data_IF_740146297963
#
_entry.id   IF_740146297963
#
_cell.length_a   1.000
_cell.length_b   1.000
_cell.length_c   1.000
_cell.angle_alpha   90.00
_cell.angle_beta   90.00
_cell.angle_gamma   90.00
#
_symmetry.space_group_name_H-M   'P 1'
#
loop_
_entity.id
_entity.type
_entity.pdbx_description
1 polymer ?
#
# COMPACT_ATOMS: atom_id res chain seq x y z
N UNK A 1 -16.65 -13.88 0.03
CA UNK A 1 -15.86 -14.02 1.19
C UNK A 1 -15.25 -13.19 2.24
N UNK A 2 -14.39 -12.22 1.54
CA UNK A 2 -13.53 -11.20 2.49
C UNK A 2 -14.55 -10.40 3.21
N UNK A 3 -15.75 -9.50 2.97
CA UNK A 3 -16.80 -9.18 3.55
C UNK A 3 -17.27 -9.98 4.99
N UNK A 4 -17.56 -11.24 4.67
CA UNK A 4 -17.92 -12.27 5.97
C UNK A 4 -16.78 -12.89 6.76
N UNK A 5 -15.54 -12.56 6.14
CA UNK A 5 -14.40 -12.84 6.88
C UNK A 5 -14.34 -12.04 8.09
N UNK A 6 -14.52 -10.52 7.47
CA UNK A 6 -14.10 -9.33 8.18
C UNK A 6 -15.39 -8.93 9.15
N UNK A 7 -16.81 -9.80 8.83
CA UNK A 7 -17.89 -9.55 9.92
C UNK A 7 -17.49 -10.91 10.68
N UNK A 8 -17.05 -12.21 10.67
CA UNK A 8 -16.69 -12.77 11.45
C UNK A 8 -16.30 -12.69 12.48
N UNK A 9 -15.09 -11.78 11.90
CA UNK A 9 -13.76 -11.29 13.19
C UNK A 9 -14.42 -10.69 14.28
N UNK A 10 -15.71 -10.34 14.75
CA UNK A 10 -16.18 -9.25 15.14
C UNK A 10 -15.76 -7.96 15.53
N UNK A 11 -14.84 -7.59 14.60
CA UNK A 11 -14.10 -5.96 14.61
C UNK A 11 -14.50 -5.37 13.73
N UNK A 12 -15.47 -5.33 12.50
CA UNK A 12 -16.17 -4.69 12.03
C UNK A 12 -17.94 -5.15 11.82
N UNK A 13 -18.58 -4.52 12.25
CA UNK A 13 -20.45 -4.53 12.82
C UNK A 13 -21.30 -4.99 11.61
N UNK A 14 -21.04 -4.23 10.72
CA UNK A 14 -21.88 -4.74 9.54
C UNK A 14 -20.80 -4.29 7.73
N UNK A 15 -20.18 -5.03 7.19
CA UNK A 15 -19.24 -5.21 6.19
C UNK A 15 -20.48 -4.95 4.86
N UNK A 16 -20.58 -3.82 4.20
CA UNK A 16 -21.55 -4.15 3.26
C UNK A 16 -20.68 -3.82 1.88
N UNK A 17 -20.69 -4.90 0.80
CA UNK A 17 -20.31 -5.12 -0.51
C UNK A 17 -21.33 -4.08 -1.61
N UNK A 18 -20.88 -2.99 -2.25
CA UNK A 18 -21.65 -1.96 -2.84
C UNK A 18 -21.03 -2.22 -4.55
N UNK A 19 -21.92 -2.31 -5.64
CA UNK A 19 -21.10 -2.70 -7.04
C UNK A 19 -20.84 -1.03 -7.14
N UNK A 20 -19.60 -1.12 -7.65
CA UNK A 20 -19.23 0.47 -8.23
C UNK A 20 -20.35 1.03 -9.57
N UNK A 21 -20.77 -0.38 -10.17
CA UNK A 21 -21.46 0.60 -11.80
C UNK A 21 -22.72 0.90 -10.65
N UNK A 22 -23.40 0.73 -9.53
CA UNK A 22 -24.62 1.32 -9.27
C UNK A 22 -24.18 2.61 -8.67
N UNK A 23 -22.85 2.91 -8.38
CA UNK A 23 -22.55 4.30 -7.87
C UNK A 23 -22.36 4.91 -8.65
N UNK A 24 -21.64 4.57 -10.07
CA UNK A 24 -21.88 5.47 -11.05
C UNK A 24 -23.06 5.77 -11.64
N UNK A 25 -24.00 4.87 -11.86
CA UNK A 25 -25.44 5.35 -12.45
C UNK A 25 -26.16 6.42 -11.69
N UNK A 26 -25.86 5.73 -10.36
CA UNK A 26 -27.16 6.83 -9.85
C UNK A 26 -25.89 8.36 -9.57
N UNK A 27 -24.60 8.64 -9.39
CA UNK A 27 -23.59 9.79 -8.53
C UNK A 27 -23.54 10.14 -10.00
N UNK A 28 -23.45 9.96 -10.64
CA UNK A 28 -22.85 10.67 -11.97
C UNK A 28 -23.76 10.08 -13.62
N UNK A 29 -24.96 9.31 -13.40
CA UNK A 29 -25.24 9.13 -14.70
C UNK A 29 -25.02 8.03 -15.78
N UNK A 30 -23.95 7.43 -15.00
CA UNK A 30 -23.20 6.39 -15.60
C UNK A 30 -21.69 6.64 -15.70
N UNK A 31 -21.14 7.85 -15.64
CA UNK A 31 -19.98 8.15 -16.24
C UNK A 31 -19.02 7.61 -15.05
N UNK A 32 -17.66 6.75 -15.43
CA UNK A 32 -16.61 6.81 -14.59
C UNK A 32 -16.16 7.81 -14.16
N UNK A 33 -16.63 8.35 -13.26
CA UNK A 33 -16.33 10.20 -12.95
C UNK A 33 -15.95 9.63 -11.23
N UNK A 34 -14.47 9.82 -10.59
CA UNK A 34 -14.26 9.56 -9.70
C UNK A 34 -15.11 10.53 -8.40
N UNK A 35 -15.99 11.82 -8.97
CA UNK A 35 -16.27 12.42 -8.51
C UNK A 35 -17.82 12.36 -7.89
N UNK A 36 -18.25 10.25 -8.58
CA UNK A 36 -19.25 9.86 -8.36
C UNK A 36 -18.74 9.39 -6.75
N UNK A 37 -17.93 8.36 -6.63
CA UNK A 37 -17.30 7.35 -5.76
C UNK A 37 -17.20 8.60 -4.43
N UNK A 38 -16.56 9.92 -4.52
CA UNK A 38 -16.44 10.87 -3.48
C UNK A 38 -17.93 11.06 -2.59
N UNK A 39 -18.96 11.74 -3.98
CA UNK A 39 -20.44 11.78 -3.48
C UNK A 39 -21.04 11.10 -2.81
N UNK A 40 -20.96 9.31 -3.31
CA UNK A 40 -21.73 8.32 -2.61
C UNK A 40 -21.19 8.20 -1.46
N UNK A 41 -19.46 8.57 -0.93
CA UNK A 41 -19.32 8.32 0.42
C UNK A 41 -19.82 9.68 1.60
N UNK A 42 -20.12 10.56 1.06
CA UNK A 42 -20.70 11.90 1.31
C UNK A 42 -21.76 11.58 1.67
N UNK A 43 -22.55 10.96 0.79
CA UNK A 43 -24.42 10.47 1.05
C UNK A 43 -24.46 9.38 1.79
N UNK A 44 -23.69 8.84 2.12
CA UNK A 44 -23.58 7.24 2.97
C UNK A 44 -23.05 7.79 4.69
N UNK A 45 -22.35 8.84 4.54
CA UNK A 45 -21.83 8.96 5.52
C UNK A 45 -22.60 10.48 6.88
N UNK A 46 -23.24 11.31 5.41
CA UNK A 46 -23.92 12.13 6.04
C UNK A 46 -25.46 12.34 6.33
N UNK A 47 -26.34 11.52 5.50
CA UNK A 47 -27.34 11.69 5.07
C UNK A 47 -28.23 10.83 6.11
N UNK A 48 -28.14 10.48 6.54
CA UNK A 48 -29.08 9.82 8.08
C UNK A 48 -29.31 8.42 7.46
N UNK A 49 -29.42 8.33 6.25
CA UNK A 49 -30.21 7.05 5.23
C UNK A 49 -29.23 5.68 5.69
N UNK A 50 -28.18 5.86 5.90
CA UNK A 50 -27.67 4.65 6.78
C UNK A 50 -27.71 4.40 8.03
N UNK A 51 -28.04 3.66 8.99
CA UNK A 51 -27.75 3.42 10.54
C UNK A 51 -27.06 3.54 11.38
N UNK A 52 -25.84 3.23 10.50
CA UNK A 52 -24.12 3.30 10.74
C UNK A 52 -23.40 4.11 9.65
N UNK A 53 -22.88 5.19 9.88
CA UNK A 53 -22.13 5.82 8.83
C UNK A 53 -20.63 4.64 8.84
N UNK A 54 -20.00 4.58 7.90
CA UNK A 54 -18.73 4.02 7.42
C UNK A 54 -18.01 4.45 8.22
N UNK A 55 -16.80 3.94 9.03
CA UNK A 55 -15.41 4.85 9.31
C UNK A 55 -14.35 3.96 8.13
N UNK A 56 -14.47 2.85 7.65
CA UNK A 56 -13.65 2.25 6.62
C UNK A 56 -14.48 1.68 5.56
N UNK A 57 -13.39 2.47 4.28
CA UNK A 57 -13.71 2.34 3.13
C UNK A 57 -12.51 1.69 2.32
N UNK A 58 -12.91 0.26 1.26
CA UNK A 58 -12.02 -0.58 0.65
C UNK A 58 -12.21 -0.53 -0.62
N UNK A 59 -11.83 -0.21 -1.87
CA UNK A 59 -12.06 -0.06 -2.79
C UNK A 59 -11.40 -1.27 -3.51
N UNK A 60 -12.04 -2.13 -4.06
CA UNK A 60 -11.55 -3.46 -4.36
C UNK A 60 -12.05 -3.80 -5.82
N UNK A 61 -10.64 -3.40 -6.54
CA UNK A 61 -9.79 -2.84 -8.09
C UNK A 61 -9.05 -2.08 -8.28
N UNK A 62 -8.53 -2.42 -9.21
CA UNK A 62 -7.22 -1.95 -10.18
C UNK A 62 -8.51 -0.59 -11.08
N UNK A 63 -7.43 0.65 -11.10
CA UNK A 63 -7.89 1.53 -11.95
C UNK A 63 -6.17 2.72 -12.21
N UNK A 64 -6.89 3.15 -13.33
CA UNK A 64 -5.48 4.17 -14.08
C UNK A 64 -6.36 5.07 -14.14
N UNK A 65 -4.99 6.25 -14.71
CA UNK A 65 -5.65 7.62 -14.87
C UNK A 65 -6.48 7.72 -16.37
N UNK A 66 -5.89 6.92 -17.11
CA UNK A 66 -6.64 6.83 -18.52
C UNK A 66 -8.18 6.31 -18.38
N UNK A 67 -9.10 6.55 -17.42
CA UNK A 67 -10.07 5.97 -16.78
C UNK A 67 -11.44 6.19 -18.24
N UNK A 68 -10.67 7.37 -18.69
CA UNK A 68 -11.69 8.16 -20.37
C UNK A 68 -11.54 7.02 -21.56
N UNK A 69 -10.15 6.53 -21.57
CA UNK A 69 -10.13 5.26 -22.60
C UNK A 69 -9.55 6.04 -23.74
N UNK A 70 -8.85 6.90 -23.59
CA UNK A 70 -8.44 7.71 -24.67
C UNK A 70 -6.70 7.02 -25.12
N UNK A 71 -6.28 6.58 -24.68
CA UNK A 71 -5.06 5.57 -24.75
C UNK A 71 -4.58 4.13 -24.51
N UNK A 72 -5.32 3.63 -23.50
CA UNK A 72 -5.29 2.25 -23.48
C UNK A 72 -6.54 1.67 -23.57
N UNK A 73 -6.89 -0.01 -23.29
CA UNK A 73 -7.87 -0.52 -23.61
C UNK A 73 -7.96 -1.24 -22.37
N UNK A 74 -6.91 -0.82 -20.94
CA UNK A 74 -7.01 -1.39 -19.86
C UNK A 74 -8.23 -1.50 -19.06
N UNK A 75 -8.88 -2.53 -18.76
CA UNK A 75 -9.65 -2.62 -17.42
C UNK A 75 -9.57 -1.58 -16.32
N UNK A 76 -10.44 -0.31 -16.47
CA UNK A 76 -10.53 0.50 -15.19
C UNK A 76 -11.45 0.09 -14.28
N UNK A 77 -11.10 -0.67 -13.75
CA UNK A 77 -12.11 -1.48 -12.52
C UNK A 77 -12.74 -0.32 -11.41
N UNK A 78 -11.91 0.66 -10.62
CA UNK A 78 -12.52 1.42 -9.90
C UNK A 78 -11.48 2.57 -10.10
N UNK A 79 -11.89 3.69 -10.91
CA UNK A 79 -11.51 4.87 -11.54
C UNK A 79 -10.63 5.85 -10.40
N UNK A 80 -9.72 6.59 -10.68
CA UNK A 80 -8.39 7.20 -9.91
C UNK A 80 -8.67 8.58 -9.75
N UNK A 81 -8.71 8.82 -8.74
CA UNK A 81 -8.87 10.41 -8.19
C UNK A 81 -7.36 11.35 -8.73
N UNK A 82 -7.43 11.75 -10.06
CA UNK A 82 -6.09 12.59 -10.36
C UNK A 82 -5.95 14.02 -10.47
N UNK A 83 -5.02 14.74 -9.86
CA UNK A 83 -4.57 16.02 -9.81
C UNK A 83 -3.31 16.20 -10.87
N UNK A 84 -3.22 17.03 -11.92
CA UNK A 84 -2.03 16.82 -12.49
C UNK A 84 -1.69 15.41 -12.92
N UNK A 85 -0.33 14.98 -12.67
CA UNK A 85 0.39 13.97 -13.33
C UNK A 85 0.08 12.99 -11.74
N UNK A 86 -0.76 13.55 -10.87
CA UNK A 86 -0.81 12.36 -9.46
C UNK A 86 -2.15 11.78 -9.24
N UNK A 87 -1.69 10.54 -8.93
CA UNK A 87 -3.21 10.06 -7.75
C UNK A 87 -3.24 9.96 -6.63
N UNK A 88 -4.19 10.56 -6.37
CA UNK A 88 -4.47 11.38 -4.91
C UNK A 88 -5.75 10.27 -4.64
N UNK A 89 -5.58 9.48 -4.11
CA UNK A 89 -7.27 8.74 -3.18
C UNK A 89 -7.77 9.12 -1.98
N UNK A 90 -6.88 9.89 -1.09
CA UNK A 90 -7.05 10.86 -0.82
C UNK A 90 -8.24 11.42 -0.41
N UNK A 91 -8.50 11.81 -1.96
CA UNK A 91 -9.86 12.71 -2.52
C UNK A 91 -10.73 11.96 -2.14
N UNK A 92 -11.16 10.79 -2.26
CA UNK A 92 -12.09 10.27 -1.42
C UNK A 92 -12.46 9.97 0.23
N UNK A 93 -10.94 9.87 0.76
CA UNK A 93 -11.71 9.90 2.17
C UNK A 93 -11.88 11.18 2.60
N UNK A 94 -11.75 12.20 2.24
CA UNK A 94 -12.01 13.84 2.85
C UNK A 94 -13.23 13.80 1.86
N UNK A 95 -14.39 13.80 2.91
CA UNK A 95 -15.71 14.23 2.06
C UNK A 95 -16.58 15.28 2.57
N UNK A 96 -15.85 16.52 3.33
CA UNK A 96 -16.43 17.52 3.58
C UNK A 96 -16.62 18.47 2.12
N UNK A 97 -16.99 19.45 2.28
CA UNK A 97 -17.19 20.73 1.55
C UNK A 97 -16.31 21.45 1.63
N UNK A 98 -15.23 21.49 0.28
CA UNK A 98 -14.07 22.38 0.21
C UNK A 98 -12.78 22.35 1.08
N UNK A 99 -13.16 20.70 0.98
CA UNK A 99 -11.61 19.84 1.35
C UNK A 99 -10.90 19.27 0.46
N UNK A 100 -9.59 19.61 0.51
CA UNK A 100 -9.04 19.15 -0.83
C UNK A 100 -7.09 19.11 0.27
N UNK A 101 -6.85 17.10 0.18
CA UNK A 101 -5.69 17.34 0.71
C UNK A 101 -4.43 17.83 0.34
N UNK A 102 -4.40 17.79 -1.32
CA UNK A 102 -3.37 18.15 -1.93
C UNK A 102 -2.88 20.12 -1.60
N UNK A 103 -3.91 20.77 -1.26
CA UNK A 103 -3.27 22.16 -1.12
C UNK A 103 -3.48 22.32 0.35
N UNK A 104 -3.85 21.96 1.74
CA UNK A 104 -4.28 22.07 2.84
C UNK A 104 -3.41 20.90 4.44
N UNK A 105 -2.42 21.35 4.32
CA UNK A 105 -1.88 20.27 5.62
C UNK A 105 -3.00 20.08 6.51
N UNK A 106 -3.88 21.20 7.11
CA UNK A 106 -4.52 20.95 7.99
C UNK A 106 -6.03 20.53 7.37
N UNK A 107 -6.33 19.64 6.43
CA UNK A 107 -7.39 18.72 6.37
C UNK A 107 -7.06 17.15 6.73
N UNK A 108 -7.33 16.67 7.57
CA UNK A 108 -7.46 15.30 8.03
C UNK A 108 -7.84 14.58 6.93
N UNK A 109 -7.99 12.97 6.58
CA UNK A 109 -9.38 12.36 6.16
C UNK A 109 -10.34 12.31 7.12
N UNK A 110 -11.38 11.99 6.58
CA UNK A 110 -12.92 11.45 7.49
C UNK A 110 -12.92 10.04 7.62
N UNK A 111 -12.68 9.43 6.14
CA UNK A 111 -12.45 7.73 6.48
C UNK A 111 -11.18 7.29 6.25
N UNK A 112 -11.39 6.17 7.00
CA UNK A 112 -10.31 5.21 6.85
C UNK A 112 -9.86 4.26 5.22
N UNK A 113 -9.44 4.75 4.30
CA UNK A 113 -9.30 4.37 3.12
C UNK A 113 -8.63 3.27 2.89
N UNK A 114 -8.58 2.48 2.07
CA UNK A 114 -7.35 1.50 1.47
C UNK A 114 -8.15 1.04 0.34
N UNK A 115 -6.95 0.51 -1.08
CA UNK A 115 -7.64 -0.08 -1.95
C UNK A 115 -6.56 -1.47 -2.18
N UNK A 116 -7.27 -2.78 -2.52
CA UNK A 116 -6.88 -3.49 -3.11
C UNK A 116 -6.61 -3.60 -4.71
N UNK A 117 -5.60 -3.26 -5.32
CA UNK A 117 -5.46 -2.99 -7.08
C UNK A 117 -5.74 -4.95 -7.17
N UNK A 118 -6.32 -4.85 -8.07
CA UNK A 118 -6.38 -5.96 -8.78
C UNK A 118 -6.12 -6.37 -10.52
N UNK A 119 -5.76 -6.99 -11.34
CA UNK A 119 -6.11 -6.83 -13.12
C UNK A 119 -6.81 -8.01 -13.20
N UNK A 120 -7.13 -9.15 -11.85
CA UNK A 120 -7.65 -10.18 -12.61
C UNK A 120 -8.52 -10.85 -11.26
N UNK A 121 -9.75 -11.92 -11.27
CA UNK A 121 -9.82 -12.74 -10.63
C UNK A 121 -9.32 -13.37 -9.17
N UNK A 122 -7.97 -13.91 -10.05
CA UNK A 122 -7.19 -14.63 -9.34
C UNK A 122 -6.00 -13.79 -8.55
N UNK A 123 -5.91 -12.81 -8.77
CA UNK A 123 -4.91 -11.38 -8.07
C UNK A 123 -5.93 -11.45 -6.85
N UNK A 124 -7.03 -11.23 -7.07
CA UNK A 124 -8.28 -10.36 -6.08
C UNK A 124 -7.93 -11.63 -5.00
N UNK A 125 -8.18 -13.29 -5.24
CA UNK A 125 -8.52 -14.22 -4.56
C UNK A 125 -7.40 -14.47 -3.90
N UNK A 126 -6.40 -13.84 -4.18
CA UNK A 126 -5.03 -14.24 -3.39
C UNK A 126 -4.81 -13.34 -2.64
N UNK A 127 -5.06 -12.20 -2.47
CA UNK A 127 -5.24 -11.52 -1.42
C UNK A 127 -5.81 -10.76 -0.42
N UNK A 128 -7.04 -11.54 -1.05
CA UNK A 128 -8.01 -12.29 0.21
C UNK A 128 -7.62 -13.33 1.01
N UNK A 129 -6.99 -14.29 0.29
CA UNK A 129 -6.41 -15.61 0.72
C UNK A 129 -5.48 -15.46 1.65
N UNK A 130 -4.55 -14.23 1.22
CA UNK A 130 -3.75 -13.66 2.24
C UNK A 130 -4.11 -12.98 3.51
N UNK A 131 -5.32 -12.21 3.19
CA UNK A 131 -5.70 -11.29 4.45
C UNK A 131 -6.39 -12.60 5.70
N UNK A 132 -6.78 -13.92 5.11
CA UNK A 132 -7.61 -15.25 5.48
C UNK A 132 -6.77 -15.63 6.76
N UNK A 133 -5.79 -15.74 5.70
CA UNK A 133 -4.69 -16.80 6.07
C UNK A 133 -4.06 -16.18 7.18
N UNK A 134 -3.96 -14.91 7.56
CA UNK A 134 -3.28 -13.65 8.58
C UNK A 134 -4.29 -13.17 9.91
N UNK A 135 -5.47 -13.29 9.68
CA UNK A 135 -6.04 -12.87 10.56
C UNK A 135 -7.10 -14.11 10.90
N UNK A 136 -7.28 -14.66 9.91
CA UNK A 136 -8.65 -16.19 10.47
C UNK A 136 -7.75 -17.53 11.40
N UNK A 137 -8.70 -18.44 12.53
CA UNK A 137 -8.34 -18.94 13.15
C UNK A 137 -7.04 -19.79 13.06
N UNK A 138 -6.21 -19.89 11.88
CA UNK A 138 -5.33 -20.85 11.36
C UNK A 138 -4.03 -20.10 11.25
N UNK A 139 -4.15 -18.87 11.49
CA UNK A 139 -3.15 -17.83 11.58
C UNK A 139 -1.86 -18.20 12.43
N UNK A 140 -0.60 -18.08 11.34
CA UNK A 140 0.56 -18.55 12.33
C UNK A 140 0.82 -17.30 13.49
N UNK A 141 0.62 -17.48 14.73
CA UNK A 141 0.90 -16.20 16.26
C UNK A 141 1.89 -16.69 16.20
N UNK A 142 3.16 -16.97 15.50
CA UNK A 142 4.74 -16.95 16.32
C UNK A 142 5.46 -15.84 16.12
N UNK A 143 6.31 -16.19 16.42
CA UNK A 143 7.89 -15.20 16.98
C UNK A 143 7.76 -14.27 15.79
N UNK A 144 7.49 -14.08 14.10
CA UNK A 144 7.64 -13.63 13.61
C UNK A 144 6.70 -12.37 13.31
N UNK A 145 5.61 -12.45 14.28
CA UNK A 145 4.46 -11.49 14.21
C UNK A 145 5.33 -10.28 15.22
N UNK A 146 6.19 -10.71 15.62
CA UNK A 146 6.68 -10.04 16.84
C UNK A 146 8.14 -9.22 16.67
N UNK A 147 8.86 -9.31 14.82
CA UNK A 147 9.87 -8.68 14.40
C UNK A 147 9.47 -7.96 13.09
N UNK A 148 10.55 -6.32 13.13
CA UNK A 148 10.56 -5.45 12.68
C UNK A 148 11.57 -5.53 12.04
N UNK A 149 11.61 -5.01 10.40
CA UNK A 149 12.75 -5.07 9.39
C UNK A 149 12.82 -3.70 9.17
N UNK A 150 14.26 -3.34 9.20
CA UNK A 150 14.28 -1.83 8.71
C UNK A 150 15.65 -1.53 7.97
N UNK A 151 14.75 -1.32 6.69
CA UNK A 151 16.10 -1.25 5.29
C UNK A 151 15.67 0.18 5.21
N UNK A 152 17.67 0.23 4.66
CA UNK A 152 18.01 1.86 4.51
C UNK A 152 18.93 1.52 3.24
N UNK A 153 18.38 2.78 2.87
CA UNK A 153 19.45 2.97 0.92
C UNK A 153 21.00 3.15 1.71
N UNK A 154 22.01 3.21 0.74
CA UNK A 154 23.09 3.75 0.96
C UNK A 154 23.57 4.42 1.04
N UNK A 155 22.85 5.97 1.13
CA UNK A 155 23.35 7.60 1.57
C UNK A 155 23.78 7.45 0.01
N UNK A 156 23.49 7.18 -1.21
CA UNK A 156 23.91 7.43 -2.53
C UNK A 156 22.87 7.60 -3.50
N UNK A 157 22.68 8.89 -4.26
CA UNK A 157 21.86 9.07 -5.09
C UNK A 157 22.97 9.27 -6.51
N UNK A 158 22.74 7.65 -7.21
CA UNK A 158 23.69 7.53 -8.39
C UNK A 158 25.01 7.14 -7.81
N UNK A 159 26.04 8.00 -8.56
CA UNK A 159 27.56 8.12 -7.85
C UNK A 159 27.58 9.01 -6.96
N UNK A 160 26.77 10.02 -6.14
CA UNK A 160 27.25 11.03 -5.83
C UNK A 160 26.61 10.50 -4.14
N UNK A 161 27.14 11.08 -2.84
CA UNK A 161 26.52 11.71 -1.81
C UNK A 161 25.33 12.30 -1.65
N UNK A 162 24.13 11.21 -1.05
CA UNK A 162 23.09 11.97 -1.01
C UNK A 162 23.12 13.14 0.28
N UNK A 163 22.04 14.20 0.14
CA UNK A 163 21.71 15.06 1.29
C UNK A 163 20.74 15.03 2.48
N UNK A 164 20.17 13.20 2.34
CA UNK A 164 19.37 12.71 2.87
C UNK A 164 20.08 10.92 3.13
N UNK A 165 20.39 11.39 4.93
CA UNK A 165 20.63 10.40 5.39
C UNK A 165 19.69 9.11 6.19
N UNK A 166 19.37 8.01 5.15
CA UNK A 166 18.37 7.17 5.14
C UNK A 166 18.34 6.07 6.44
N UNK A 167 19.77 6.15 6.27
CA UNK A 167 19.85 5.32 7.76
C UNK A 167 19.47 5.74 9.22
N UNK A 168 19.49 7.24 9.36
CA UNK A 168 19.29 7.62 10.59
C UNK A 168 17.49 7.52 10.72
N UNK A 169 17.08 7.93 9.82
CA UNK A 169 15.39 7.33 9.96
C UNK A 169 15.57 6.34 10.76
N UNK A 170 16.08 5.18 9.93
CA UNK A 170 15.58 3.82 10.70
C UNK A 170 16.38 3.62 12.05
N UNK A 171 17.04 4.33 12.35
CA UNK A 171 17.53 4.54 13.63
C UNK A 171 16.83 5.26 14.52
N UNK A 172 16.47 6.15 14.70
CA UNK A 172 15.45 7.36 14.75
C UNK A 172 14.03 6.14 15.37
N UNK A 173 13.54 5.16 14.38
CA UNK A 173 12.68 4.56 14.60
C UNK A 173 13.15 3.28 15.56
N UNK A 174 13.95 2.99 15.37
CA UNK A 174 14.53 1.85 16.61
C UNK A 174 14.51 2.63 17.78
N UNK A 175 14.88 3.34 18.17
CA UNK A 175 15.29 3.81 18.87
C UNK A 175 14.25 4.17 20.11
N UNK A 176 12.87 4.80 19.59
CA UNK A 176 11.61 4.54 19.99
C UNK A 176 10.73 3.22 19.88
N UNK A 177 10.96 2.35 19.50
CA UNK A 177 11.26 0.86 19.06
C UNK A 177 11.16 0.16 20.37
N UNK A 178 12.56 0.62 20.35
CA UNK A 178 13.46 0.08 21.80
C UNK A 178 13.07 0.61 23.07
N UNK A 179 12.62 1.57 23.34
CA UNK A 179 12.18 2.17 24.02
C UNK A 179 10.70 1.86 24.47
N UNK A 180 9.55 1.92 23.59
CA UNK A 180 8.36 2.01 23.77
C UNK A 180 7.72 0.56 23.34
N UNK A 181 8.23 -0.41 22.78
CA UNK A 181 8.17 -1.65 22.40
C UNK A 181 9.16 -2.60 22.62
N UNK A 182 10.02 -2.54 23.82
CA UNK A 182 11.42 -3.60 24.00
C UNK A 182 11.41 -5.02 23.72
N UNK A 183 10.11 -5.59 23.53
CA UNK A 183 9.92 -7.10 23.31
C UNK A 183 10.15 -7.10 21.91
N UNK A 184 10.02 -6.05 21.12
CA UNK A 184 10.01 -6.37 19.51
C UNK A 184 11.23 -6.65 19.37
N UNK A 185 11.57 -7.74 18.62
CA UNK A 185 13.08 -7.85 17.64
C UNK A 185 13.25 -7.10 16.36
N UNK A 186 14.02 -6.15 16.64
CA UNK A 186 14.39 -5.60 15.45
C UNK A 186 15.28 -5.85 14.21
N UNK A 187 15.33 -5.92 13.48
CA UNK A 187 16.38 -6.60 12.27
C UNK A 187 16.43 -5.48 11.11
N UNK A 188 17.71 -5.73 10.48
CA UNK A 188 18.16 -4.66 9.62
C UNK A 188 18.70 -4.79 8.70
N UNK A 189 18.60 -4.70 7.43
CA UNK A 189 19.05 -4.43 5.83
C UNK A 189 19.60 -3.11 5.99
N UNK A 190 21.01 -2.70 5.99
CA UNK A 190 21.34 -1.07 5.84
C UNK A 190 22.02 -1.68 4.31
N UNK A 191 21.79 -0.79 3.23
CA UNK A 191 22.69 -1.03 1.72
C UNK A 191 23.75 -0.50 2.16
N UNK A 192 24.62 0.45 2.89
CA UNK A 192 25.62 0.84 3.15
C UNK A 192 27.03 -0.36 3.27
N UNK A 193 26.06 -1.07 4.37
CA UNK A 193 26.96 -2.26 4.96
C UNK A 193 27.44 -3.57 3.46
N UNK A 194 27.09 -3.05 2.42
CA UNK A 194 27.18 -4.25 1.15
C UNK A 194 27.73 -3.28 -0.22
N UNK A 195 28.64 -4.23 -0.69
CA UNK A 195 29.77 -3.96 -1.47
C UNK A 195 28.69 -3.98 -2.82
N UNK A 196 29.04 -3.10 -3.43
CA UNK A 196 28.70 -3.00 -4.83
C UNK A 196 29.40 -3.92 -6.02
N UNK A 197 28.48 -4.49 -6.57
CA UNK A 197 28.92 -5.44 -7.84
C UNK A 197 29.56 -4.62 -9.08
N UNK A 198 30.13 -4.91 -10.51
CA UNK A 198 30.52 -4.77 -11.28
C UNK A 198 29.75 -3.88 -12.49
N UNK A 199 27.94 -4.02 -12.22
CA UNK A 199 27.04 -3.44 -12.43
C UNK A 199 26.41 -2.61 -11.53
N UNK A 200 26.99 -2.25 -10.81
CA UNK A 200 26.47 -1.21 -9.65
C UNK A 200 25.29 -1.18 -8.65
N UNK A 201 25.40 -2.77 -8.55
CA UNK A 201 23.79 -3.31 -7.68
C UNK A 201 24.72 -4.15 -5.93
N UNK A 202 23.83 -4.00 -5.43
CA UNK A 202 24.54 -4.57 -4.44
C UNK A 202 23.69 -5.81 -4.02
N UNK A 203 23.92 -7.37 -4.58
CA UNK A 203 22.82 -8.21 -4.60
C UNK A 203 23.02 -9.23 -3.10
N UNK A 204 24.05 -9.17 -2.31
CA UNK A 204 24.45 -9.32 -0.80
C UNK A 204 23.11 -8.70 0.05
N UNK A 205 23.13 -7.17 -0.06
CA UNK A 205 21.71 -6.50 0.57
C UNK A 205 20.41 -6.98 -0.17
N UNK A 206 20.07 -7.49 -1.66
CA UNK A 206 18.90 -7.90 -1.92
C UNK A 206 18.74 -9.14 -1.18
N UNK A 207 20.02 -9.83 -0.81
CA UNK A 207 19.28 -11.56 -0.79
C UNK A 207 19.37 -11.67 0.61
N UNK A 208 19.84 -10.68 1.85
CA UNK A 208 19.75 -10.16 3.15
C UNK A 208 18.16 -9.57 3.25
N UNK A 209 17.75 -8.92 2.57
CA UNK A 209 15.80 -8.23 2.09
C UNK A 209 15.35 -9.88 1.61
N UNK A 210 15.54 -10.66 0.90
CA UNK A 210 14.68 -11.40 0.85
C UNK A 210 15.02 -12.92 2.20
N UNK A 211 16.00 -12.66 2.72
CA UNK A 211 16.42 -13.84 3.16
C UNK A 211 15.49 -13.38 5.06
N UNK A 212 15.69 -11.94 5.39
CA UNK A 212 14.75 -11.99 6.63
C UNK A 212 13.45 -11.66 6.51
N UNK A 213 12.45 -11.21 5.37
CA UNK A 213 11.34 -11.62 4.97
C UNK A 213 11.07 -13.14 5.03
N UNK A 214 11.64 -14.02 4.10
CA UNK A 214 11.24 -15.07 4.05
C UNK A 214 11.28 -15.80 5.33
N UNK A 215 12.54 -15.65 6.72
CA UNK A 215 12.28 -15.83 7.86
C UNK A 215 11.14 -15.67 8.77
N UNK A 216 11.00 -14.69 8.27
CA UNK A 216 9.31 -13.97 8.38
C UNK A 216 9.46 -12.67 9.66
N UNK A 217 8.90 -12.01 9.22
CA UNK A 217 8.59 -10.46 9.81
C UNK A 217 7.23 -9.95 10.01
N UNK A 218 6.90 -8.82 10.64
CA UNK A 218 5.49 -8.81 10.68
C UNK A 218 5.47 -7.10 10.04
N UNK A 219 6.25 -6.43 9.98
CA UNK A 219 6.42 -5.04 9.72
C UNK A 219 7.97 -5.02 8.75
N UNK A 220 7.86 -4.58 7.47
CA UNK A 220 9.06 -3.84 6.93
C UNK A 220 8.56 -2.58 6.56
N UNK A 221 9.86 -1.51 6.86
CA UNK A 221 10.37 0.11 7.27
C UNK A 221 11.39 0.10 5.66
N UNK A 222 10.75 0.50 4.82
CA UNK A 222 11.84 0.85 4.01
C UNK A 222 12.26 2.62 3.79
N UNK A 223 13.45 2.90 3.97
CA UNK A 223 13.37 4.41 3.41
C UNK A 223 14.65 4.76 2.87
N UNK A 224 14.26 5.23 1.51
CA UNK A 224 15.32 4.80 0.58
C UNK A 224 15.09 5.59 -0.64
N UNK A 225 15.19 5.64 -1.69
CA UNK A 225 15.11 6.05 -3.28
C UNK A 225 13.93 4.67 -3.77
N UNK A 226 13.32 5.25 -5.08
CA UNK A 226 12.43 4.13 -5.36
C UNK A 226 11.89 4.74 -6.94
N UNK A 227 11.80 4.03 -7.42
CA UNK A 227 10.91 4.08 -8.88
C UNK A 227 9.38 3.66 -8.72
N UNK A 228 8.56 3.40 -9.76
CA UNK A 228 7.58 2.49 -9.93
C UNK A 228 7.84 1.34 -9.85
N UNK A 229 9.39 0.75 -10.01
CA UNK A 229 9.01 -0.85 -10.28
C UNK A 229 10.64 -1.27 -9.10
N UNK A 230 11.64 -0.30 -8.47
CA UNK A 230 12.55 -0.77 -7.95
C UNK A 230 12.12 -0.06 -6.42
N UNK A 231 13.17 -0.52 -5.15
CA UNK A 231 13.53 -0.34 -4.21
C UNK A 231 15.00 0.28 -4.32
N UNK A 232 15.58 1.41 -4.53
CA UNK A 232 16.65 2.33 -4.57
C UNK A 232 17.40 1.75 -5.87
N UNK A 233 18.86 2.51 -6.09
CA UNK A 233 19.09 2.62 -7.21
C UNK A 233 20.01 1.27 -7.60
N UNK A 234 19.82 0.53 -6.45
CA UNK A 234 21.03 -0.77 -6.69
C UNK A 234 20.06 -1.69 -7.17
N UNK A 235 18.45 -1.79 -7.09
CA UNK A 235 17.23 -2.77 -7.81
C UNK A 235 17.37 -3.87 -6.36
N UNK A 236 17.49 -3.37 -5.17
CA UNK A 236 17.52 -4.73 -4.27
C UNK A 236 15.91 -5.07 -3.84
N UNK A 237 14.87 -4.42 -4.64
CA UNK A 237 13.68 -5.24 -4.95
C UNK A 237 12.89 -4.42 -6.21
N UNK A 238 12.52 -5.66 -6.97
CA UNK A 238 12.25 -5.59 -8.52
C UNK A 238 10.97 -6.38 -8.42
N UNK A 239 9.83 -5.90 -9.44
CA UNK A 239 9.17 -6.93 -9.71
C UNK A 239 9.59 -8.46 -10.60
N UNK A 240 10.57 -8.43 -10.94
CA UNK A 240 11.29 -9.95 -11.65
C UNK A 240 11.96 -10.60 -10.41
N UNK A 241 12.37 -9.92 -9.49
CA UNK A 241 12.91 -10.86 -7.96
C UNK A 241 11.42 -11.00 -7.35
N UNK A 242 10.20 -10.90 -7.68
CA UNK A 242 9.41 -11.24 -6.17
C UNK A 242 8.89 -13.03 -5.86
N UNK A 243 9.52 -13.54 -7.17
CA UNK A 243 9.50 -15.23 -7.19
C UNK A 243 10.10 -15.78 -5.70
N UNK A 244 11.01 -14.74 -5.78
CA UNK A 244 12.69 -15.12 -4.29
C UNK A 244 11.67 -14.97 -2.91
N UNK A 245 10.36 -14.30 -2.77
CA UNK A 245 9.55 -14.73 -1.29
C UNK A 245 8.81 -15.78 -1.74
N UNK A 246 9.38 -16.64 -0.30
CA UNK A 246 8.81 -18.01 0.11
C UNK A 246 8.15 -17.88 1.18
N UNK A 247 7.45 -16.75 2.36
CA UNK A 247 7.11 -16.48 3.31
C UNK A 247 5.54 -16.45 3.36
N UNK A 248 5.29 -17.88 2.74
CA UNK A 248 3.38 -18.48 2.90
C UNK A 248 3.53 -18.32 4.62
N UNK A 249 1.87 -17.26 4.78
CA UNK A 249 1.34 -17.10 5.93
C UNK A 249 2.10 -16.58 6.46
N UNK A 250 3.38 -16.01 6.73
CA UNK A 250 3.79 -14.88 6.99
C UNK A 250 4.01 -13.45 6.45
N UNK A 251 3.02 -13.19 5.95
CA UNK A 251 2.84 -11.82 5.15
C UNK A 251 2.71 -10.39 5.90
N UNK A 252 4.32 -9.64 5.52
CA UNK A 252 4.09 -8.48 6.80
C UNK A 252 3.51 -7.23 5.68
N UNK A 253 3.35 -6.52 7.08
CA UNK A 253 2.82 -4.95 6.62
C UNK A 253 4.59 -4.27 5.77
N UNK A 254 4.23 -3.46 4.61
CA UNK A 254 5.12 -2.79 4.02
C UNK A 254 5.46 -1.65 3.96
N UNK A 255 5.52 -0.69 4.73
CA UNK A 255 6.24 0.74 4.78
C UNK A 255 7.15 0.82 4.12
N UNK A 256 6.86 2.08 2.50
CA UNK A 256 7.89 2.18 2.00
C UNK A 256 8.14 3.78 1.84
N UNK A 257 9.02 4.46 2.89
CA UNK A 257 9.00 5.61 2.95
C UNK A 257 9.88 6.23 1.61
N UNK A 258 9.63 6.03 0.07
CA UNK A 258 10.37 6.07 -0.68
C UNK A 258 9.38 7.04 -2.17
N UNK A 259 10.09 7.27 -3.01
CA UNK A 259 9.18 7.82 -4.70
C UNK A 259 8.70 6.77 -5.46
N UNK A 260 7.51 7.24 -6.20
CA UNK A 260 6.96 6.18 -6.77
C UNK A 260 6.78 4.70 -6.66
N UNK A 261 7.08 4.41 -5.67
CA UNK A 261 6.86 3.08 -4.99
C UNK A 261 5.58 2.72 -4.96
N UNK A 262 4.78 2.35 -5.73
CA UNK A 262 3.58 1.72 -5.29
C UNK A 262 2.10 2.79 -6.33
N UNK A 263 3.26 3.13 -7.27
CA UNK A 263 1.96 4.20 -8.36
C UNK A 263 1.42 3.41 -9.16
N UNK A 264 -0.13 2.52 -9.05
CA UNK A 264 -0.60 1.93 -9.42
C UNK A 264 -0.94 2.29 -10.81
N UNK A 265 -1.39 3.50 -10.48
CA UNK A 265 -2.47 3.36 -11.45
C UNK A 265 -1.75 4.54 -12.99
N UNK A 266 -0.09 3.70 -13.13
CA UNK A 266 -0.17 3.91 -15.21
C UNK A 266 -0.47 3.34 -15.06
N UNK A 267 -1.33 3.16 -16.47
CA UNK A 267 -1.55 2.11 -17.88
C UNK A 267 -0.18 1.05 -18.15
N UNK A 268 -0.57 -0.21 -18.61
CA UNK A 268 0.29 -1.04 -19.10
C UNK A 268 1.22 -1.18 -18.43
N UNK A 269 1.77 -0.96 -17.24
CA UNK A 269 2.45 -0.71 -15.93
C UNK A 269 1.61 -1.44 -14.82
N UNK A 270 2.49 -2.68 -13.70
CA UNK A 270 2.65 -3.18 -12.81
C UNK A 270 3.72 -2.47 -12.18
N UNK A 271 3.61 -1.86 -10.84
CA UNK A 271 4.26 -1.52 -9.76
C UNK A 271 4.55 -2.47 -8.92
#
# INVERSE_FOLDING_TARGET
>A
RLAEHKKATGKFLNPVVIDIEDVYREFSGGNHDPGAIRNFLMYVHNSNNWSIAPDYVLLFGGGHYDYKGYDTDEINYITTAQIDFKCIEDFFSCINAGEYVMMNDSVAPDLFLGRIPHGSILEAKDVVDKIIDTEGPDADYGAWRNRLLLVSDDDMAGNEKDFIQHFKSNESVEEIVKLERPSLEVRKVMLFEYEWNEIYQKPEASSALFNEINNGVSCVNYFGHGSENAWADEAILVKDKICNFHNSKRYPIINSFSCSVGRFDEPDRTC
#
